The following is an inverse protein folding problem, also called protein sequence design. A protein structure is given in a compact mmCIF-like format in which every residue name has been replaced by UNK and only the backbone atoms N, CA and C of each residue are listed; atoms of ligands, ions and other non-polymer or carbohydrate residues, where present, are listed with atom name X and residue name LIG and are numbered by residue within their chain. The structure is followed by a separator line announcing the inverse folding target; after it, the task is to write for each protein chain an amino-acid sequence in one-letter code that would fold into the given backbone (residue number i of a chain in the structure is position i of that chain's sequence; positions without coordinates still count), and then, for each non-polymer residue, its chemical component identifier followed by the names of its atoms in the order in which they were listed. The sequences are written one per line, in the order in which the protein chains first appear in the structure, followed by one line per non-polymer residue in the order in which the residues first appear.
data_IF_064766443378
#
_entry.id   IF_064766443378
#
_cell.length_a   1.000
_cell.length_b   1.000
_cell.length_c   1.000
_cell.angle_alpha   90.00
_cell.angle_beta   90.00
_cell.angle_gamma   90.00
#
_symmetry.space_group_name_H-M   'P 1'
#
loop_
_entity.id
_entity.type
_entity.pdbx_description
1 polymer ?
#
# COMPACT_ATOMS: atom_id res chain seq x y z
N UNK A 1 49.42 -32.90 16.91
CA UNK A 1 49.42 -32.25 18.03
C UNK A 1 48.03 -32.05 18.29
N UNK A 2 47.05 -32.98 18.98
CA UNK A 2 45.89 -32.79 19.18
C UNK A 2 44.39 -31.69 18.82
N UNK A 3 43.38 -32.44 18.70
CA UNK A 3 41.95 -31.52 18.64
C UNK A 3 41.40 -31.08 20.34
N UNK A 4 41.07 -29.92 20.00
CA UNK A 4 40.09 -29.57 21.15
C UNK A 4 38.19 -30.12 20.39
N UNK A 5 37.55 -31.32 21.52
CA UNK A 5 36.59 -31.40 21.44
C UNK A 5 36.20 -30.66 22.26
N UNK A 6 34.76 -30.14 22.96
CA UNK A 6 33.97 -29.88 23.74
C UNK A 6 32.55 -30.61 23.90
N UNK A 7 32.31 -31.67 24.48
CA UNK A 7 31.04 -32.63 24.62
C UNK A 7 30.86 -31.42 26.09
N UNK A 8 29.64 -31.07 26.20
CA UNK A 8 28.41 -31.10 27.55
C UNK A 8 27.45 -31.58 27.54
N UNK A 9 27.34 -32.79 27.89
CA UNK A 9 26.02 -33.12 28.38
C UNK A 9 25.25 -32.81 29.74
N UNK A 10 24.16 -32.12 29.91
CA UNK A 10 24.18 -32.11 31.10
C UNK A 10 22.71 -31.76 31.35
N UNK A 11 21.98 -33.30 31.84
CA UNK A 11 20.72 -33.39 32.15
C UNK A 11 19.78 -32.61 32.35
N UNK A 12 18.15 -33.43 31.77
CA UNK A 12 17.09 -33.25 31.95
C UNK A 12 16.43 -32.93 33.77
N UNK A 13 15.71 -31.91 33.52
CA UNK A 13 14.67 -32.05 34.95
C UNK A 13 12.77 -31.40 34.57
N UNK A 14 12.25 -32.04 34.45
CA UNK A 14 11.26 -32.47 33.98
C UNK A 14 10.14 -31.87 35.22
N UNK A 15 9.26 -31.15 34.68
CA UNK A 15 7.83 -30.82 35.57
C UNK A 15 7.12 -29.76 34.81
N UNK A 16 5.97 -29.63 34.89
CA UNK A 16 5.05 -30.22 34.02
C UNK A 16 3.77 -28.90 33.38
N UNK A 17 2.68 -29.13 32.68
CA UNK A 17 1.19 -28.99 32.47
C UNK A 17 0.98 -27.47 32.76
N UNK A 18 1.32 -26.56 31.28
CA UNK A 18 1.01 -25.42 31.38
C UNK A 18 -0.58 -25.79 30.16
N UNK A 19 -1.66 -25.75 30.79
CA UNK A 19 -3.12 -25.59 30.38
C UNK A 19 -3.32 -24.77 29.06
N UNK A 20 -3.38 -24.82 27.92
CA UNK A 20 -4.07 -24.77 26.84
C UNK A 20 -5.08 -23.87 27.36
N UNK A 21 -5.22 -22.92 26.79
CA UNK A 21 -6.52 -22.11 27.00
C UNK A 21 -7.57 -22.38 26.30
N UNK A 22 -8.40 -22.65 26.82
CA UNK A 22 -9.67 -22.84 25.16
C UNK A 22 -10.63 -21.88 24.90
N UNK A 23 -10.63 -21.50 23.41
CA UNK A 23 -11.45 -20.22 23.05
C UNK A 23 -12.61 -20.10 23.20
N UNK A 24 -13.07 -19.35 23.78
CA UNK A 24 -14.73 -19.38 23.32
C UNK A 24 -14.83 -18.89 22.65
N UNK A 25 -16.17 -19.22 21.62
CA UNK A 25 -16.83 -18.69 20.65
C UNK A 25 -17.08 -17.43 21.28
N UNK A 26 -16.85 -16.29 19.66
CA UNK A 26 -17.47 -15.01 19.54
C UNK A 26 -18.40 -14.69 19.62
N UNK A 27 -18.99 -14.06 20.53
CA UNK A 27 -20.68 -13.95 20.39
C UNK A 27 -21.20 -13.01 19.56
N UNK A 28 -22.09 -12.77 18.68
CA UNK A 28 -21.83 -11.84 17.20
C UNK A 28 -22.50 -10.08 17.81
N UNK A 29 -21.61 -9.50 17.46
CA UNK A 29 -21.93 -7.92 17.60
C UNK A 29 -23.33 -7.87 17.20
N UNK A 30 -23.87 -7.27 17.53
CA UNK A 30 -25.67 -6.14 17.54
C UNK A 30 -25.38 -5.24 16.40
N UNK A 31 -26.30 -5.51 15.79
CA UNK A 31 -26.82 -4.42 14.31
C UNK A 31 -26.81 -3.05 14.58
N UNK A 32 -25.74 -2.10 14.60
CA UNK A 32 -26.21 -0.73 15.08
C UNK A 32 -24.80 0.16 14.95
N UNK A 33 -23.74 0.30 14.88
CA UNK A 33 -22.33 0.46 14.76
C UNK A 33 -22.74 1.70 13.71
N UNK A 34 -23.22 2.96 14.20
CA UNK A 34 -23.00 4.18 13.42
C UNK A 34 -21.34 4.47 13.12
N UNK A 35 -20.49 4.47 11.99
CA UNK A 35 -19.23 4.83 11.93
C UNK A 35 -19.16 6.09 12.20
N UNK A 36 -18.55 6.65 12.97
CA UNK A 36 -18.27 8.07 13.20
C UNK A 36 -17.54 8.19 12.50
N UNK A 37 -17.73 9.10 11.55
CA UNK A 37 -16.10 9.55 10.70
C UNK A 37 -15.46 10.62 11.71
N UNK A 38 -14.46 9.72 12.09
CA UNK A 38 -13.68 10.23 12.85
C UNK A 38 -12.80 11.03 12.47
N UNK A 39 -12.29 12.37 12.37
CA UNK A 39 -11.92 13.60 11.70
C UNK A 39 -10.35 13.33 11.20
N UNK A 40 -10.16 12.89 10.29
CA UNK A 40 -8.56 12.83 9.84
C UNK A 40 -7.68 14.10 10.30
N UNK A 41 -6.91 13.75 10.53
CA UNK A 41 -5.96 14.67 11.50
C UNK A 41 -5.39 15.89 10.44
N UNK A 42 -5.25 17.37 11.47
CA UNK A 42 -5.03 17.73 10.27
C UNK A 42 -4.01 17.64 9.10
N UNK A 43 -2.87 17.18 9.57
CA UNK A 43 -2.02 16.89 8.25
C UNK A 43 -2.25 16.42 7.72
N UNK A 44 -3.10 15.18 7.55
CA UNK A 44 -3.72 14.36 6.49
C UNK A 44 -4.76 14.82 5.58
N UNK A 45 -4.82 16.09 5.96
CA UNK A 45 -6.15 16.87 5.01
C UNK A 45 -5.16 17.04 3.49
N UNK A 46 -5.73 16.31 2.44
CA UNK A 46 -5.22 16.64 1.02
C UNK A 46 -5.96 18.03 0.41
N UNK A 47 -6.51 18.45 0.89
CA UNK A 47 -7.18 20.00 0.90
C UNK A 47 -6.14 20.95 0.86
N UNK A 48 -5.59 21.55 -0.24
CA UNK A 48 -4.80 22.45 -0.50
C UNK A 48 -4.90 23.47 -1.93
N UNK A 49 -4.94 24.63 -1.92
CA UNK A 49 -4.48 25.34 -3.35
C UNK A 49 -3.15 26.21 -2.46
N UNK A 50 -2.47 26.17 -4.33
CA UNK A 50 -1.79 27.30 -4.70
C UNK A 50 -2.41 28.94 -5.29
N UNK A 51 -1.92 29.90 -4.22
CA UNK A 51 -1.90 30.80 -4.52
C UNK A 51 -0.90 32.17 -4.78
N UNK A 52 -1.11 32.75 -6.17
CA UNK A 52 0.01 33.64 -6.39
C UNK A 52 -0.85 34.88 -6.62
N UNK A 53 -0.25 36.23 -6.08
CA UNK A 53 -1.18 37.43 -6.48
C UNK A 53 0.20 38.32 -6.92
N UNK A 54 -0.23 38.92 -7.76
CA UNK A 54 0.51 40.52 -8.55
C UNK A 54 -0.24 41.72 -7.41
N UNK A 55 0.68 42.97 -6.86
CA UNK A 55 -0.05 43.77 -6.55
C UNK A 55 1.25 44.43 -5.15
N UNK A 56 1.25 45.95 -5.25
CA UNK A 56 2.03 46.22 -4.48
C UNK A 56 1.42 47.90 -4.07
N UNK A 57 0.22 48.35 -2.82
CA UNK A 57 0.50 47.60 -1.72
C UNK A 57 -0.93 46.56 -2.03
N UNK A 58 -1.64 46.96 -2.73
CA UNK A 58 -3.12 46.47 -3.22
C UNK A 58 -3.08 44.97 -4.31
N UNK A 59 -3.93 44.43 -4.27
CA UNK A 59 -3.93 43.27 -4.59
C UNK A 59 -4.71 43.89 -6.09
N UNK A 60 -3.81 43.23 -7.35
CA UNK A 60 -3.94 43.70 -8.51
C UNK A 60 -4.69 42.21 -9.21
N UNK A 61 -3.87 41.19 -9.37
CA UNK A 61 -4.24 40.02 -10.06
C UNK A 61 -3.86 39.59 -8.99
N UNK A 62 -4.79 37.91 -9.09
CA UNK A 62 -4.65 36.82 -8.62
C UNK A 62 -5.17 35.68 -9.09
N UNK A 63 -4.24 34.40 -8.60
CA UNK A 63 -4.94 33.49 -9.22
C UNK A 63 -4.57 32.31 -8.00
N UNK A 64 -5.91 31.03 -8.25
CA UNK A 64 -5.87 30.35 -7.33
C UNK A 64 -5.93 28.80 -8.29
N UNK A 65 -4.91 27.77 -8.11
CA UNK A 65 -4.65 26.45 -8.49
C UNK A 65 -5.15 25.38 -7.52
N UNK A 66 -6.04 24.46 -7.68
CA UNK A 66 -6.53 24.04 -6.93
C UNK A 66 -5.48 22.69 -7.11
N UNK A 67 -5.16 21.25 -5.72
CA UNK A 67 -4.73 20.59 -5.50
C UNK A 67 -4.80 19.49 -6.47
N UNK A 68 -5.69 19.53 -7.50
CA UNK A 68 -5.52 18.93 -9.20
C UNK A 68 -4.53 19.44 -10.02
N UNK A 69 -3.87 20.86 -10.05
CA UNK A 69 -3.20 21.49 -10.79
C UNK A 69 -4.11 22.33 -11.99
N UNK A 70 -5.63 22.43 -11.71
CA UNK A 70 -6.42 23.53 -12.59
C UNK A 70 -6.48 25.07 -11.48
N UNK A 71 -6.20 25.86 -12.50
CA UNK A 71 -6.78 27.19 -11.75
C UNK A 71 -8.80 27.05 -11.88
N UNK A 72 -8.81 27.11 -10.52
CA UNK A 72 -9.90 27.54 -9.94
C UNK A 72 -10.76 28.88 -9.63
N UNK A 73 -9.82 30.19 -9.71
CA UNK A 73 -10.45 31.09 -9.60
C UNK A 73 -8.68 32.10 -10.05
N UNK A 74 -9.44 32.47 -10.90
CA UNK A 74 -8.64 34.00 -11.76
C UNK A 74 -9.21 35.15 -11.94
N UNK A 75 -8.66 36.01 -11.26
CA UNK A 75 -9.43 37.77 -11.25
C UNK A 75 -8.12 38.76 -11.18
N UNK A 76 -8.65 40.39 -11.88
CA UNK A 76 -7.58 41.14 -11.56
C UNK A 76 -8.65 42.38 -11.10
N UNK A 77 -8.23 43.40 -11.11
CA UNK A 77 -8.86 44.58 -10.88
C UNK A 77 -8.85 45.41 -11.69
N UNK A 78 -9.61 46.65 -12.13
CA UNK A 78 -9.82 47.28 -13.54
C UNK A 78 -8.77 48.49 -13.66
N UNK A 79 -8.55 48.61 -14.88
CA UNK A 79 -7.51 49.17 -15.19
C UNK A 79 -7.80 50.68 -15.59
N UNK A 80 -6.97 52.37 -15.51
CA UNK A 80 -7.56 53.21 -16.22
C UNK A 80 -8.43 53.15 -17.66
N UNK A 81 -8.30 52.22 -18.15
CA UNK A 81 -8.91 51.87 -19.59
C UNK A 81 -9.73 50.79 -19.76
N UNK A 82 -9.80 50.22 -19.07
CA UNK A 82 -10.60 49.26 -18.80
C UNK A 82 -12.30 49.65 -18.98
N UNK A 83 -13.49 48.97 -19.50
CA UNK A 83 -14.94 49.47 -19.64
C UNK A 83 -15.19 48.62 -18.74
N UNK A 84 -16.14 48.82 -17.66
CA UNK A 84 -15.92 48.40 -16.25
C UNK A 84 -16.63 46.66 -16.43
N UNK A 85 -17.66 46.48 -17.56
CA UNK A 85 -18.29 45.66 -17.31
C UNK A 85 -17.88 44.67 -18.51
N UNK A 86 -16.88 44.56 -19.19
CA UNK A 86 -16.59 44.35 -20.49
C UNK A 86 -15.34 43.14 -21.00
N UNK A 87 -14.72 42.68 -20.06
CA UNK A 87 -13.63 42.05 -19.68
C UNK A 87 -13.70 40.87 -18.78
N UNK A 88 -13.47 39.31 -19.52
CA UNK A 88 -13.78 38.02 -18.35
C UNK A 88 -12.35 38.01 -17.26
N UNK A 89 -12.96 37.96 -15.86
CA UNK A 89 -11.70 38.08 -15.26
C UNK A 89 -11.80 39.49 -14.10
N UNK A 90 -11.90 40.23 -15.14
CA UNK A 90 -12.56 41.78 -14.15
C UNK A 90 -13.33 42.20 -12.97
N UNK A 91 -12.90 42.09 -12.01
CA UNK A 91 -13.56 42.32 -10.52
C UNK A 91 -13.18 43.76 -9.89
N UNK A 92 -14.23 44.45 -9.32
CA UNK A 92 -13.78 45.74 -8.41
C UNK A 92 -13.22 44.87 -7.26
N UNK A 93 -12.19 45.45 -6.27
CA UNK A 93 -11.20 44.87 -5.92
C UNK A 93 -12.32 44.29 -4.34
N UNK A 94 -13.31 45.01 -3.83
CA UNK A 94 -13.94 44.37 -2.92
C UNK A 94 -15.00 43.16 -3.26
N UNK A 95 -15.51 43.07 -4.47
CA UNK A 95 -16.10 42.00 -5.06
C UNK A 95 -14.79 40.83 -5.19
N UNK A 96 -14.11 40.83 -5.56
CA UNK A 96 -12.61 40.03 -5.92
C UNK A 96 -12.25 39.96 -4.47
N UNK A 97 -12.30 40.45 -3.71
CA UNK A 97 -11.49 39.95 -2.04
C UNK A 97 -13.26 39.14 -1.69
N UNK A 98 -14.30 39.89 -1.97
CA UNK A 98 -15.36 38.39 -1.35
C UNK A 98 -15.32 37.24 -1.71
N UNK A 99 -15.33 36.96 -3.30
CA UNK A 99 -14.96 35.85 -3.66
C UNK A 99 -14.09 34.84 -3.27
N UNK A 100 -13.09 35.86 -3.81
CA UNK A 100 -11.21 35.16 -3.28
C UNK A 100 -11.21 34.46 -2.09
N UNK A 101 -12.21 35.43 -0.81
CA UNK A 101 -12.24 34.58 0.66
C UNK A 101 -13.17 33.56 0.81
N UNK A 102 -14.39 33.28 0.01
CA UNK A 102 -14.74 31.93 -0.14
C UNK A 102 -14.04 30.87 -0.91
N UNK A 103 -13.30 31.25 -1.92
CA UNK A 103 -12.20 30.23 -2.37
C UNK A 103 -11.20 30.02 -1.88
N UNK A 104 -11.01 30.40 -0.52
CA UNK A 104 -9.63 30.22 0.12
C UNK A 104 -10.28 29.51 1.34
N UNK A 105 -11.49 29.66 2.23
CA UNK A 105 -11.81 28.86 3.24
C UNK A 105 -11.70 27.87 3.25
N UNK A 106 -11.64 27.57 4.62
CA UNK A 106 -11.06 26.51 5.64
C UNK A 106 -10.05 25.23 4.66
N UNK A 107 -8.64 26.26 3.51
CA UNK A 107 -7.80 25.24 2.97
C UNK A 107 -6.62 25.87 3.31
N UNK A 108 -5.58 24.64 3.22
CA UNK A 108 -3.98 25.09 3.05
C UNK A 108 -3.56 26.41 2.12
N UNK A 109 -3.15 27.00 2.20
CA UNK A 109 -2.85 27.87 1.21
C UNK A 109 -1.35 27.94 0.70
N UNK A 110 -0.64 27.47 -0.14
CA UNK A 110 0.66 27.17 -0.59
C UNK A 110 1.04 28.48 -1.46
N UNK A 111 1.70 29.39 -1.87
CA UNK A 111 2.71 30.20 -2.03
C UNK A 111 3.84 30.36 -2.28
N UNK A 112 4.86 30.97 -3.51
CA UNK A 112 6.45 30.72 -3.13
C UNK A 112 6.60 32.34 -3.03
N UNK A 113 7.57 31.87 -1.69
CA UNK A 113 7.65 33.32 -0.87
C UNK A 113 5.69 33.95 -0.19
N UNK A 114 5.36 32.95 0.29
CA UNK A 114 4.36 33.64 0.57
C UNK A 114 4.14 34.33 1.34
N UNK A 115 5.09 35.07 2.17
CA UNK A 115 5.04 36.48 3.32
C UNK A 115 4.87 37.27 2.25
N UNK A 116 4.73 37.75 0.98
CA UNK A 116 4.41 38.57 -0.01
C UNK A 116 3.03 38.58 -0.38
N UNK A 117 2.69 37.37 -0.70
CA UNK A 117 1.55 37.42 -0.81
C UNK A 117 0.24 37.36 0.40
N UNK A 118 0.79 37.31 1.42
CA UNK A 118 0.02 37.18 2.94
C UNK A 118 -0.41 38.66 3.19
N UNK A 119 0.86 39.57 2.51
CA UNK A 119 1.08 40.99 2.94
C UNK A 119 0.17 41.97 1.75
N UNK A 120 -0.08 41.46 0.50
CA UNK A 120 -1.00 41.59 -0.57
C UNK A 120 -2.46 41.46 0.02
N UNK A 121 -2.70 40.05 0.48
CA UNK A 121 -3.93 39.93 0.75
C UNK A 121 -4.35 40.56 1.68
N UNK A 122 -3.84 40.80 2.85
CA UNK A 122 -4.18 41.23 4.28
C UNK A 122 -4.21 43.14 3.97
N UNK A 123 -3.55 43.94 3.23
CA UNK A 123 -3.41 45.08 2.74
C UNK A 123 -4.85 45.11 2.15
N UNK A 124 -5.16 44.02 1.07
CA UNK A 124 -6.04 44.89 0.57
C UNK A 124 -7.65 44.21 0.79
N UNK A 125 -7.51 43.68 1.80
CA UNK A 125 -8.68 43.47 2.83
C UNK A 125 -8.94 44.26 3.52
N UNK A 126 -7.48 44.36 4.47
CA UNK A 126 -8.12 46.31 5.25
C UNK A 126 -8.21 47.52 4.68
N UNK A 127 -7.62 47.44 3.01
CA UNK A 127 -8.52 48.68 2.27
C UNK A 127 -9.68 48.78 2.04
N UNK A 128 -10.31 47.78 1.95
CA UNK A 128 -11.63 47.51 1.85
C UNK A 128 -12.83 47.70 3.14
N UNK A 129 -12.08 47.53 3.81
CA UNK A 129 -12.40 47.05 4.81
C UNK A 129 -13.56 46.16 5.69
N UNK A 130 -12.68 45.02 4.91
CA UNK A 130 -13.44 43.49 4.83
C UNK A 130 -11.96 42.47 6.04
N UNK A 131 -12.75 41.27 6.48
CA UNK A 131 -11.52 40.63 7.05
C UNK A 131 -11.59 39.45 6.19
N UNK A 132 -10.41 39.65 6.12
CA UNK A 132 -9.73 38.29 5.82
C UNK A 132 -9.86 36.82 6.54
N UNK A 133 -10.19 35.66 5.92
CA UNK A 133 -10.71 34.41 6.48
C UNK A 133 -8.87 34.40 7.22
N UNK A 134 -9.33 33.09 8.37
CA UNK A 134 -8.14 32.08 8.66
C UNK A 134 -7.73 31.49 7.91
N UNK A 135 -6.29 31.84 7.41
CA UNK A 135 -5.89 31.29 5.92
C UNK A 135 -4.43 30.37 6.91
N UNK A 136 -4.14 29.44 6.72
CA UNK A 136 -2.82 28.04 6.98
C UNK A 136 -1.96 28.36 5.79
N UNK A 137 -0.97 29.27 6.23
CA UNK A 137 0.43 29.50 4.78
C UNK A 137 1.26 28.06 5.07
N UNK A 138 1.51 27.64 3.92
CA UNK A 138 3.00 26.78 3.65
C UNK A 138 3.44 27.81 2.48
N UNK A 139 4.93 27.80 2.41
CA UNK A 139 5.43 28.82 1.82
C UNK A 139 6.97 27.93 1.63
N UNK A 140 6.86 27.39 -0.32
CA UNK A 140 7.90 26.67 -1.18
C UNK A 140 9.01 26.86 -1.20
N UNK A 141 9.22 28.21 -0.76
CA UNK A 141 10.64 28.86 -0.78
C UNK A 141 11.29 28.28 0.51
N UNK A 142 10.74 28.22 1.43
CA UNK A 142 11.19 28.09 3.10
C UNK A 142 11.46 26.39 2.57
N UNK A 143 10.42 26.13 1.96
CA UNK A 143 10.47 24.79 1.96
C UNK A 143 11.61 23.89 1.16
N UNK A 144 11.48 24.89 -0.06
CA UNK A 144 12.78 24.37 -0.82
C UNK A 144 14.58 24.66 -0.25
N UNK A 145 14.50 25.89 1.17
CA UNK A 145 15.94 25.78 1.38
C UNK A 145 16.08 24.54 2.31
N UNK A 146 15.15 23.92 2.99
CA UNK A 146 14.96 23.21 3.68
C UNK A 146 15.52 22.26 3.35
N UNK A 147 14.52 21.68 2.37
CA UNK A 147 15.33 20.38 1.37
C UNK A 147 16.42 20.49 0.83
N UNK A 148 16.81 21.81 -0.34
CA UNK A 148 17.82 22.10 -1.19
C UNK A 148 18.93 23.29 -0.80
N UNK A 149 19.31 22.69 0.40
CA UNK A 149 20.38 23.83 0.88
C UNK A 149 21.40 23.80 0.27
N UNK A 150 21.76 25.53 0.56
CA UNK A 150 23.39 26.03 -0.97
C UNK A 150 22.93 26.20 -2.34
N UNK A 151 21.50 26.42 -3.06
CA UNK A 151 21.07 26.37 -4.23
C UNK A 151 21.85 27.94 -4.65
N UNK A 152 22.09 28.33 -5.66
CA UNK A 152 22.22 29.49 -6.34
C UNK A 152 21.68 30.56 -6.26
N UNK A 153 20.12 30.35 -6.37
CA UNK A 153 18.89 31.15 -6.21
C UNK A 153 17.74 30.66 -6.06
N UNK A 154 17.18 30.86 -4.86
CA UNK A 154 15.79 30.25 -4.65
C UNK A 154 14.35 31.28 -5.30
N UNK A 155 14.50 31.87 -6.12
CA UNK A 155 13.60 32.29 -6.74
C UNK A 155 12.55 31.36 -7.79
N UNK A 156 11.40 31.73 -7.78
CA UNK A 156 10.39 30.60 -8.53
C UNK A 156 11.30 30.02 -9.67
N UNK A 157 11.34 31.14 -10.86
CA UNK A 157 12.22 30.29 -12.19
C UNK A 157 13.49 29.43 -12.05
N UNK A 158 14.14 30.23 -10.98
CA UNK A 158 15.77 29.18 -10.60
C UNK A 158 15.43 28.55 -10.17
N UNK A 159 14.63 28.09 -9.17
CA UNK A 159 14.25 26.75 -8.65
C UNK A 159 13.36 25.85 -9.95
N UNK A 160 12.31 25.86 -10.68
CA UNK A 160 12.02 25.39 -11.77
C UNK A 160 13.08 24.98 -12.36
N UNK A 161 13.83 25.79 -12.70
CA UNK A 161 15.22 25.45 -13.81
C UNK A 161 15.90 24.64 -12.84
N UNK A 162 17.01 24.74 -11.83
CA UNK A 162 17.51 23.99 -10.95
C UNK A 162 17.23 22.37 -10.78
N UNK A 163 16.08 22.83 -10.74
CA UNK A 163 15.59 21.35 -10.27
C UNK A 163 14.25 20.40 -11.13
N UNK A 164 14.41 20.65 -12.53
CA UNK A 164 13.89 20.81 -13.81
C UNK A 164 12.65 20.31 -13.24
N UNK A 165 11.53 21.10 -12.51
CA UNK A 165 9.99 21.02 -12.17
C UNK A 165 9.45 21.21 -13.44
N UNK A 166 8.48 20.02 -13.60
CA UNK A 166 7.42 20.54 -14.60
C UNK A 166 7.95 19.63 -16.26
N UNK A 167 7.44 19.39 -17.61
CA UNK A 167 7.72 18.68 -18.35
C UNK A 167 8.10 20.11 -19.14
N UNK A 168 7.99 21.18 -19.30
CA UNK A 168 8.39 22.03 -19.99
C UNK A 168 9.29 23.76 -19.30
N UNK A 169 10.17 23.94 -19.77
CA UNK A 169 10.74 24.86 -18.81
C UNK A 169 10.23 26.30 -18.43
N UNK A 170 10.91 27.01 -17.23
CA UNK A 170 9.99 28.06 -16.92
C UNK A 170 10.16 29.17 -17.88
N UNK A 171 9.17 29.71 -18.30
CA UNK A 171 9.73 30.72 -19.52
C UNK A 171 9.34 32.23 -18.68
N UNK A 172 10.73 32.88 -18.31
CA UNK A 172 10.43 33.91 -17.67
C UNK A 172 10.04 35.32 -18.45
N UNK A 173 9.88 35.48 -19.64
CA UNK A 173 8.67 36.18 -20.58
C UNK A 173 7.60 36.77 -19.96
N UNK A 174 6.82 34.85 -19.65
CA UNK A 174 5.75 35.36 -18.69
C UNK A 174 5.71 35.27 -17.48
N UNK A 175 6.96 35.45 -16.56
CA UNK A 175 6.72 35.30 -15.11
C UNK A 175 6.20 36.74 -14.88
N UNK A 176 5.95 37.00 -13.46
CA UNK A 176 4.41 37.81 -12.73
C UNK A 176 3.18 37.80 -13.21
N UNK A 177 2.84 36.57 -13.99
CA UNK A 177 1.31 36.86 -14.82
C UNK A 177 0.74 35.77 -13.13
N UNK A 178 0.05 36.02 -12.16
CA UNK A 178 -0.65 35.36 -11.38
C UNK A 178 -0.74 33.63 -11.65
N UNK A 179 -1.43 34.04 -12.63
CA UNK A 179 -1.70 32.52 -13.19
C UNK A 179 -0.71 31.57 -13.60
N UNK A 180 0.05 32.22 -14.05
CA UNK A 180 1.71 31.46 -14.86
C UNK A 180 2.49 30.80 -13.19
N UNK A 181 2.85 31.60 -12.30
CA UNK A 181 3.33 31.41 -11.21
C UNK A 181 2.59 30.87 -9.90
N UNK A 182 1.20 30.54 -10.02
CA UNK A 182 0.71 29.85 -9.72
C UNK A 182 0.87 28.38 -9.82
N UNK A 183 0.88 28.30 -11.14
CA UNK A 183 0.69 26.84 -11.81
C UNK A 183 2.60 26.25 -11.80
N UNK A 184 3.45 27.53 -11.57
CA UNK A 184 4.73 26.78 -11.70
C UNK A 184 5.36 26.78 -10.40
N UNK A 185 4.48 27.30 -9.19
CA UNK A 185 4.45 27.08 -7.49
C UNK A 185 3.52 26.00 -7.77
N UNK A 186 2.75 25.35 -8.29
CA UNK A 186 1.65 24.22 -7.83
C UNK A 186 2.83 22.84 -8.30
N UNK A 187 3.76 22.72 -9.70
CA UNK A 187 4.56 22.16 -9.87
C UNK A 187 5.67 21.84 -8.95
N UNK A 188 6.39 23.37 -8.06
CA UNK A 188 7.25 23.14 -7.70
C UNK A 188 6.96 22.25 -6.15
N UNK A 189 5.71 22.95 -5.72
CA UNK A 189 5.10 22.27 -4.45
C UNK A 189 4.78 20.67 -4.81
N UNK A 190 4.39 19.80 -5.86
CA UNK A 190 4.45 18.61 -5.83
C UNK A 190 6.20 18.28 -6.05
N UNK A 191 7.15 18.79 -6.83
CA UNK A 191 8.10 18.22 -6.53
C UNK A 191 8.86 18.35 -5.66
N UNK A 192 9.06 19.16 -4.24
CA UNK A 192 9.09 19.07 -3.12
C UNK A 192 9.01 18.85 -2.12
N UNK A 193 7.16 17.97 -2.52
CA UNK A 193 6.63 17.03 -1.41
C UNK A 193 6.75 15.51 -1.65
N UNK A 194 7.55 15.52 -3.12
CA UNK A 194 8.00 14.31 -3.36
C UNK A 194 9.31 13.77 -3.12
N UNK A 195 10.16 14.77 -2.97
CA UNK A 195 11.30 14.93 -2.22
C UNK A 195 11.16 14.73 -0.63
N UNK A 196 10.19 15.25 -0.26
CA UNK A 196 10.49 15.64 1.58
C UNK A 196 9.60 13.79 1.34
N UNK A 197 9.36 13.04 0.73
CA UNK A 197 8.67 11.68 0.76
C UNK A 197 10.17 10.80 0.84
N UNK A 198 10.69 11.00 -0.54
CA UNK A 198 11.96 10.23 -0.50
C UNK A 198 12.83 10.56 0.49
N UNK A 199 13.14 11.17 0.77
CA UNK A 199 14.54 11.65 1.97
C UNK A 199 13.43 10.98 3.79
N UNK A 200 12.19 11.23 3.94
CA UNK A 200 11.41 10.32 4.98
C UNK A 200 11.92 8.61 4.89
N UNK A 201 11.74 8.68 3.47
CA UNK A 201 11.68 6.75 2.95
C UNK A 201 12.92 6.27 2.85
N UNK A 202 14.10 7.33 2.74
CA UNK A 202 15.49 6.81 2.57
C UNK A 202 15.84 6.83 4.23
N UNK A 203 15.42 7.53 5.19
CA UNK A 203 15.74 7.96 6.28
C UNK A 203 14.80 6.82 7.10
N UNK A 204 13.77 6.45 6.78
CA UNK A 204 13.06 5.26 6.94
C UNK A 204 13.91 3.72 7.14
N UNK A 205 14.33 2.94 8.28
CA UNK A 205 14.48 1.52 8.00
C UNK A 205 13.50 0.91 7.04
N UNK A 206 14.11 -0.05 6.24
CA UNK A 206 13.03 -0.90 5.38
C UNK A 206 12.73 -1.88 6.30
N UNK A 207 11.33 -1.85 6.31
CA UNK A 207 10.40 -2.63 7.75
C UNK A 207 11.11 -4.21 7.16
N UNK A 208 11.61 -4.77 6.00
CA UNK A 208 12.06 -5.88 5.27
C UNK A 208 13.41 -5.92 5.10
N UNK A 209 13.33 -7.16 5.88
CA UNK A 209 15.15 -7.62 5.66
C UNK A 209 15.75 -7.88 4.43
N UNK A 210 14.71 -7.63 3.71
CA UNK A 210 15.00 -7.87 1.93
C UNK A 210 14.37 -6.57 0.85
N UNK A 211 14.86 -6.43 0.39
CA UNK A 211 14.18 -5.23 -0.72
C UNK A 211 13.83 -6.05 -1.90
N UNK A 212 13.79 -7.38 -1.93
CA UNK A 212 12.67 -8.67 -3.04
C UNK A 212 12.61 -9.33 -2.41
N UNK A 213 11.21 -9.85 -2.86
CA UNK A 213 11.26 -11.57 -2.74
C UNK A 213 10.36 -11.65 -4.11
N UNK A 214 11.02 -12.90 -4.24
CA UNK A 214 11.06 -13.37 -6.18
C UNK A 214 9.90 -14.75 -5.75
N UNK A 215 9.51 -15.46 -5.16
CA UNK A 215 8.38 -16.35 -4.73
C UNK A 215 7.79 -16.29 -3.56
N UNK A 216 6.20 -16.36 -3.81
CA UNK A 216 5.79 -16.15 -2.19
C UNK A 216 6.08 -17.14 -0.90
N UNK A 217 7.11 -18.36 -1.41
CA UNK A 217 7.82 -19.20 -0.84
C UNK A 217 8.66 -19.04 0.03
N UNK A 218 9.10 -17.96 0.06
CA UNK A 218 10.77 -17.48 0.59
C UNK A 218 10.05 -16.64 1.67
N UNK A 219 10.70 -16.66 2.50
CA UNK A 219 10.94 -16.58 3.80
C UNK A 219 11.55 -14.77 4.08
N UNK A 220 11.07 -14.09 4.72
CA UNK A 220 11.49 -12.81 4.86
C UNK A 220 10.47 -11.70 5.88
N UNK A 221 11.52 -11.37 6.87
CA UNK A 221 11.05 -10.71 7.86
C UNK A 221 9.59 -9.67 7.08
N UNK A 222 8.96 -9.70 8.27
CA UNK A 222 7.03 -8.88 7.53
C UNK A 222 7.20 -8.00 8.83
N UNK A 223 6.87 -6.90 8.43
CA UNK A 223 5.77 -5.81 8.84
C UNK A 223 4.06 -5.70 8.97
N UNK A 224 3.68 -6.66 9.99
CA UNK A 224 2.40 -7.39 9.56
C UNK A 224 1.93 -5.59 9.47
N UNK A 225 1.64 -4.48 9.67
CA UNK A 225 1.13 -3.04 9.67
C UNK A 225 0.85 -2.57 8.24
N UNK A 226 2.47 -2.61 7.81
CA UNK A 226 2.28 -2.26 5.90
C UNK A 226 1.26 -3.20 4.99
N UNK A 227 0.59 -3.12 4.47
CA UNK A 227 -0.80 -3.62 3.36
C UNK A 227 -1.96 -4.17 4.76
N UNK A 228 -1.74 -3.40 5.53
CA UNK A 228 -2.98 -4.38 6.38
C UNK A 228 -4.20 -4.36 6.10
N UNK A 229 -4.98 -3.49 5.25
CA UNK A 229 -6.12 -3.50 4.64
C UNK A 229 -6.52 -4.61 3.66
N UNK A 230 -5.20 -4.86 2.85
CA UNK A 230 -4.82 -5.18 1.43
C UNK A 230 -4.84 -7.31 1.94
N UNK A 231 -4.49 -7.07 3.16
CA UNK A 231 -4.26 -8.18 3.44
C UNK A 231 -6.10 -8.72 4.21
N UNK A 232 -6.48 -7.61 4.73
CA UNK A 232 -7.70 -8.22 5.46
C UNK A 232 -8.71 -8.22 4.06
N UNK A 233 -8.45 -7.40 3.08
CA UNK A 233 -9.51 -7.83 1.73
C UNK A 233 -9.33 -9.36 1.08
N UNK A 234 -8.03 -9.53 0.67
CA UNK A 234 -7.52 -10.90 0.45
C UNK A 234 -7.76 -11.99 1.44
N UNK A 235 -7.74 -11.87 2.66
CA UNK A 235 -8.04 -13.18 3.45
C UNK A 235 -10.15 -12.93 3.64
N UNK A 236 -10.78 -11.96 3.16
CA UNK A 236 -11.82 -12.24 3.28
C UNK A 236 -12.80 -12.59 1.59
N UNK A 237 -11.69 -12.52 1.03
CA UNK A 237 -12.03 -13.20 -0.59
C UNK A 237 -12.01 -14.61 -0.13
N UNK A 238 -10.77 -15.12 0.24
CA UNK A 238 -10.78 -16.50 0.46
C UNK A 238 -11.45 -17.08 1.40
N UNK A 239 -11.88 -16.07 2.34
CA UNK A 239 -12.95 -16.98 2.98
C UNK A 239 -14.25 -17.05 2.84
N UNK A 240 -14.78 -16.00 1.67
CA UNK A 240 -15.71 -16.15 1.16
C UNK A 240 -16.24 -17.49 0.22
N UNK A 241 -14.72 -17.67 -0.69
CA UNK A 241 -14.78 -18.72 -1.42
C UNK A 241 -14.91 -19.91 -0.36
N UNK A 242 -13.84 -20.11 0.59
CA UNK A 242 -14.23 -20.97 1.86
C UNK A 242 -15.54 -21.42 2.21
N UNK A 243 -16.39 -20.25 2.52
CA UNK A 243 -17.75 -20.68 2.78
C UNK A 243 -18.92 -20.67 1.78
N UNK A 244 -18.51 -20.65 0.36
CA UNK A 244 -19.39 -21.34 -0.29
C UNK A 244 -19.39 -22.56 -0.56
N UNK A 245 -19.85 -23.41 0.31
CA UNK A 245 -20.42 -24.89 -0.15
C UNK A 245 -21.59 -25.51 -0.89
N UNK A 246 -22.20 -24.24 -1.77
CA UNK A 246 -23.54 -24.63 -1.91
C UNK A 246 -23.04 -24.32 -3.31
N UNK A 247 -22.78 -23.33 -4.02
CA UNK A 247 -22.17 -23.20 -5.71
C UNK A 247 -21.18 -23.21 -5.83
N UNK A 248 -19.77 -23.52 -4.85
CA UNK A 248 -18.56 -23.99 -4.72
C UNK A 248 -18.03 -23.40 -6.51
N UNK A 249 -18.26 -21.47 -6.35
CA UNK A 249 -17.78 -20.64 -7.15
C UNK A 249 -16.41 -20.00 -6.87
N UNK A 250 -15.50 -19.80 -8.20
CA UNK A 250 -14.67 -19.42 -8.14
C UNK A 250 -14.39 -17.70 -8.13
N UNK A 251 -13.49 -16.57 -7.17
CA UNK A 251 -13.60 -15.63 -7.24
C UNK A 251 -12.61 -15.24 -7.54
N UNK A 252 -11.78 -14.29 -7.98
CA UNK A 252 -10.81 -13.20 -8.31
C UNK A 252 -10.44 -12.20 -7.80
N UNK A 253 -9.38 -11.62 -7.30
CA UNK A 253 -8.52 -10.68 -6.63
C UNK A 253 -7.68 -10.02 -7.67
N UNK A 254 -7.51 -8.91 -7.96
CA UNK A 254 -6.55 -7.84 -8.97
C UNK A 254 -5.91 -7.06 -7.15
N UNK A 255 -4.30 -7.44 -7.67
CA UNK A 255 -3.59 -6.67 -6.57
C UNK A 255 -2.70 -5.64 -7.84
N UNK A 256 -3.31 -4.28 -7.56
CA UNK A 256 -2.14 -3.34 -7.91
C UNK A 256 -2.00 -2.73 -6.83
N UNK A 257 -0.31 -2.13 -7.21
CA UNK A 257 0.83 -1.19 -6.63
C UNK A 257 1.61 -1.01 -7.79
N UNK A 258 2.58 0.08 -7.64
CA UNK A 258 3.87 0.46 -7.93
C UNK A 258 4.60 -0.86 -7.71
N UNK A 259 5.55 -0.70 -9.04
CA UNK A 259 6.99 -1.74 -8.64
C UNK A 259 7.67 -1.44 -7.44
N UNK A 260 7.93 -2.40 -6.90
CA UNK A 260 8.74 -2.63 -5.54
C UNK A 260 7.86 -2.02 -4.44
N UNK A 261 6.37 -1.78 -4.33
CA UNK A 261 5.27 -1.64 -3.23
C UNK A 261 5.11 -2.44 -2.31
N UNK A 262 6.22 -3.79 -2.43
CA UNK A 262 5.75 -4.75 -1.37
C UNK A 262 4.91 -5.49 -1.90
N UNK A 263 4.13 -6.03 -3.09
CA UNK A 263 3.20 -6.97 -3.24
C UNK A 263 3.22 -8.19 -3.14
N UNK A 264 4.48 -8.56 -3.32
CA UNK A 264 5.44 -9.99 -3.45
C UNK A 264 5.48 -10.37 -1.84
N UNK A 265 5.73 -9.56 -0.84
CA UNK A 265 5.73 -9.82 0.46
C UNK A 265 4.01 -9.73 1.05
N UNK A 266 3.03 -9.04 0.18
CA UNK A 266 1.99 -9.65 0.55
C UNK A 266 1.29 -11.12 0.33
N UNK A 267 1.69 -10.91 -0.95
CA UNK A 267 1.27 -12.74 -0.98
C UNK A 267 2.31 -13.64 -0.48
N UNK A 268 3.42 -13.39 0.26
CA UNK A 268 4.33 -13.95 1.05
C UNK A 268 3.57 -14.14 2.68
N UNK A 269 3.28 -13.27 3.18
CA UNK A 269 2.71 -12.81 4.38
C UNK A 269 1.12 -14.00 4.13
N UNK A 270 0.30 -13.84 3.04
CA UNK A 270 -0.54 -14.55 2.82
C UNK A 270 -0.22 -16.24 2.43
N UNK A 271 1.08 -16.34 1.98
CA UNK A 271 1.14 -18.00 1.53
C UNK A 271 1.32 -18.43 3.10
N UNK A 272 2.25 -17.29 4.08
CA UNK A 272 2.48 -18.68 5.06
C UNK A 272 1.08 -18.83 6.16
N UNK A 273 -0.02 -18.12 6.16
CA UNK A 273 -1.02 -18.03 6.73
C UNK A 273 -1.79 -18.90 6.37
N UNK A 274 -1.92 -19.21 5.11
CA UNK A 274 -3.00 -20.22 4.17
C UNK A 274 -2.43 -21.59 4.02
N UNK A 275 -1.03 -21.63 3.60
CA UNK A 275 -0.58 -23.07 3.31
C UNK A 275 -0.88 -24.21 4.56
N UNK A 276 -0.67 -23.70 5.23
CA UNK A 276 -1.41 -24.56 6.66
C UNK A 276 -2.28 -25.47 6.60
N UNK A 277 -3.71 -24.53 5.74
CA UNK A 277 -4.90 -25.49 5.67
C UNK A 277 -5.17 -25.41 4.29
N UNK A 278 -4.31 -24.21 3.34
CA UNK A 278 -4.73 -24.56 1.69
C UNK A 278 -3.45 -24.95 0.96
N UNK A 279 -3.51 -24.52 -0.37
CA UNK A 279 -2.66 -24.97 -1.27
C UNK A 279 -2.89 -23.35 -2.44
N UNK A 280 -1.49 -23.14 -2.57
CA UNK A 280 -1.16 -21.90 -3.01
C UNK A 280 -0.39 -22.34 -4.46
N UNK A 281 -0.97 -22.15 -5.60
CA UNK A 281 -0.44 -22.21 -7.04
C UNK A 281 0.26 -20.78 -6.89
N UNK A 282 1.42 -20.46 -7.48
CA UNK A 282 2.35 -19.49 -8.19
C UNK A 282 2.70 -19.37 -9.24
N UNK A 283 2.10 -19.11 -10.64
CA UNK A 283 2.44 -18.51 -11.52
C UNK A 283 2.75 -17.32 -12.24
N UNK A 284 3.95 -17.53 -12.35
CA UNK A 284 4.75 -15.98 -13.33
C UNK A 284 4.05 -15.76 -14.22
N UNK A 285 4.40 -14.36 -14.96
CA UNK A 285 4.36 -14.08 -16.32
C UNK A 285 5.01 -15.39 -16.97
N UNK A 286 3.98 -15.50 -18.26
CA UNK A 286 4.73 -16.46 -19.27
C UNK A 286 5.55 -15.12 -20.10
N UNK A 287 6.34 -15.38 -20.47
CA UNK A 287 7.71 -14.67 -21.24
C UNK A 287 7.73 -15.17 -22.88
N UNK A 288 7.02 -16.06 -23.29
CA UNK A 288 6.40 -16.55 -24.73
C UNK A 288 5.42 -17.23 -25.16
N UNK A 289 4.23 -17.03 -25.59
CA UNK A 289 2.79 -16.81 -26.02
C UNK A 289 3.18 -18.47 -26.47
N UNK A 290 3.66 -19.29 -27.15
CA UNK A 290 3.35 -20.42 -27.86
C UNK A 290 4.11 -21.42 -26.56
N UNK A 291 4.28 -21.08 -25.56
CA UNK A 291 4.92 -21.96 -24.53
C UNK A 291 3.81 -22.26 -23.16
N UNK A 292 2.92 -20.95 -23.21
CA UNK A 292 1.85 -20.71 -22.13
C UNK A 292 1.61 -22.06 -21.10
N UNK A 293 1.15 -22.53 -21.81
CA UNK A 293 0.40 -24.57 -20.99
C UNK A 293 1.61 -24.74 -20.39
N UNK A 294 3.11 -24.83 -21.05
CA UNK A 294 4.00 -26.10 -20.61
C UNK A 294 4.50 -24.80 -19.50
N UNK A 295 4.31 -23.76 -19.48
CA UNK A 295 4.90 -22.67 -18.31
C UNK A 295 3.62 -22.52 -17.03
N UNK A 296 2.53 -22.92 -17.77
CA UNK A 296 1.40 -22.97 -16.19
C UNK A 296 1.93 -24.42 -15.14
N UNK A 297 1.93 -25.81 -16.49
CA UNK A 297 2.08 -26.95 -15.62
C UNK A 297 3.15 -26.92 -14.79
N UNK A 298 4.41 -26.30 -15.19
CA UNK A 298 5.98 -26.67 -14.80
C UNK A 298 5.69 -25.31 -13.36
N UNK A 299 4.90 -24.40 -13.74
CA UNK A 299 4.96 -23.45 -12.32
C UNK A 299 3.96 -23.84 -11.31
N UNK A 300 2.80 -25.11 -11.79
CA UNK A 300 2.07 -25.62 -10.94
C UNK A 300 2.63 -26.68 -9.88
N UNK A 301 3.29 -27.31 -10.76
CA UNK A 301 4.35 -28.92 -10.56
C UNK A 301 5.78 -28.35 -9.49
N UNK A 302 6.25 -27.16 -9.98
CA UNK A 302 7.10 -26.45 -8.69
C UNK A 302 6.25 -25.88 -7.93
N UNK A 303 5.15 -25.33 -7.76
CA UNK A 303 4.64 -24.96 -6.70
C UNK A 303 3.99 -25.93 -5.76
N UNK A 304 3.57 -27.09 -6.16
CA UNK A 304 3.15 -27.99 -5.53
C UNK A 304 4.19 -28.59 -4.64
N UNK A 305 5.82 -28.72 -5.23
CA UNK A 305 6.84 -29.18 -4.67
C UNK A 305 7.11 -28.32 -3.18
N UNK A 306 6.65 -27.07 -3.13
CA UNK A 306 7.32 -26.33 -1.92
C UNK A 306 6.90 -26.82 -0.52
N UNK A 307 7.62 -26.52 0.24
CA UNK A 307 7.26 -27.18 1.86
C UNK A 307 6.27 -26.31 2.14
N UNK A 308 5.49 -26.65 3.55
CA UNK A 308 4.77 -25.85 4.02
C UNK A 308 5.36 -26.03 5.73
N UNK A 309 5.44 -24.68 6.00
CA UNK A 309 5.86 -24.55 7.09
C UNK A 309 7.34 -24.80 7.40
N UNK A 310 7.65 -25.51 8.14
CA UNK A 310 9.34 -25.77 8.73
C UNK A 310 8.84 -27.45 8.96
N UNK A 311 8.03 -27.90 7.84
CA UNK A 311 7.48 -29.14 8.17
C UNK A 311 8.41 -29.71 6.79
N UNK A 312 8.60 -31.29 6.67
CA UNK A 312 9.58 -32.08 5.74
C UNK A 312 8.38 -32.20 4.41
N UNK A 313 7.16 -31.84 4.61
CA UNK A 313 6.52 -32.00 3.56
C UNK A 313 5.89 -30.78 2.40
N UNK A 314 6.05 -31.54 1.02
CA UNK A 314 5.71 -30.27 0.72
C UNK A 314 3.76 -30.08 0.64
N UNK A 315 3.24 -29.32 -0.33
CA UNK A 315 1.95 -29.35 -0.66
C UNK A 315 1.44 -30.25 -1.34
N UNK A 316 2.37 -31.28 -1.72
CA UNK A 316 1.66 -32.72 -2.42
C UNK A 316 1.45 -33.60 -1.83
N UNK A 317 2.80 -33.76 -0.82
CA UNK A 317 2.35 -34.62 0.01
C UNK A 317 1.23 -34.53 1.13
N UNK A 318 1.30 -33.40 1.58
CA UNK A 318 -0.36 -32.93 2.38
C UNK A 318 -1.39 -33.25 1.86
N UNK A 319 -1.28 -32.99 0.15
CA UNK A 319 -2.66 -32.88 -0.71
C UNK A 319 -2.90 -34.50 -0.58
N UNK A 320 -2.12 -35.56 -0.86
CA UNK A 320 -1.99 -37.03 -1.30
C UNK A 320 -2.36 -37.23 -0.16
N UNK A 321 -1.49 -37.35 1.38
CA UNK A 321 -2.28 -37.55 2.72
C UNK A 321 -3.98 -37.43 2.99
N UNK A 322 -4.24 -36.37 2.86
CA UNK A 322 -5.19 -35.93 2.97
C UNK A 322 -6.65 -36.46 2.25
N UNK A 323 -6.14 -36.48 0.70
CA UNK A 323 -6.86 -37.25 0.02
C UNK A 323 -6.89 -39.02 0.36
N UNK A 324 -6.09 -39.32 0.50
CA UNK A 324 -6.09 -40.79 0.85
C UNK A 324 -7.28 -41.19 2.09
N UNK A 325 -6.69 -40.01 3.26
CA UNK A 325 -7.55 -40.06 4.61
C UNK A 325 -9.17 -40.07 3.91
N UNK A 326 -9.52 -39.09 3.10
CA UNK A 326 -10.73 -39.14 3.42
C UNK A 326 -11.63 -39.98 2.30
N UNK A 327 -11.10 -40.26 1.46
CA UNK A 327 -11.57 -41.58 0.79
C UNK A 327 -11.33 -42.35 1.79
N UNK A 328 -10.70 -42.99 3.01
CA UNK A 328 -10.64 -44.36 3.76
C UNK A 328 -11.84 -43.67 4.57
N UNK A 329 -11.87 -42.47 5.00
CA UNK A 329 -12.94 -41.83 6.19
C UNK A 329 -14.51 -42.15 5.64
N UNK A 330 -14.58 -41.94 4.28
CA UNK A 330 -15.48 -41.73 3.74
C UNK A 330 -16.91 -43.18 3.79
N UNK A 331 -15.95 -44.34 3.88
CA UNK A 331 -16.91 -45.29 4.40
C UNK A 331 -16.91 -45.77 5.50
N UNK A 332 -18.07 -45.31 6.10
CA UNK A 332 -18.81 -45.81 7.64
C UNK A 332 -18.02 -47.76 7.76
N UNK A 333 -18.07 -48.17 7.03
CA UNK A 333 -17.79 -49.77 7.38
C UNK A 333 -16.57 -50.16 8.22
N UNK A 334 -16.39 -50.85 8.90
CA UNK A 334 -15.88 -51.83 9.97
C UNK A 334 -14.37 -51.45 9.23
N UNK A 335 -13.29 -50.79 9.82
CA UNK A 335 -12.29 -50.18 9.68
C UNK A 335 -11.50 -51.68 9.81
N UNK A 336 -11.12 -52.03 8.96
CA UNK A 336 -10.01 -53.55 9.64
C UNK A 336 -8.31 -53.14 9.77
N UNK A 337 -8.29 -54.02 11.15
CA UNK A 337 -6.87 -53.24 11.38
C UNK A 337 -5.70 -52.56 10.41
N UNK A 338 -5.34 -53.39 9.95
CA UNK A 338 -4.35 -52.60 8.74
C UNK A 338 -4.99 -51.43 8.24
N UNK A 339 -6.35 -50.92 7.53
CA UNK A 339 -6.58 -49.49 7.26
C UNK A 339 -6.39 -48.34 8.54
N UNK A 340 -6.78 -49.14 9.81
CA UNK A 340 -6.49 -48.07 11.07
C UNK A 340 -5.09 -48.03 11.15
N UNK A 341 -3.96 -48.78 10.62
CA UNK A 341 -2.36 -48.35 10.71
C UNK A 341 -2.37 -47.47 9.66
N UNK A 342 -3.51 -47.42 8.90
CA UNK A 342 -2.93 -46.31 7.44
C UNK A 342 -2.95 -45.07 7.83
N UNK A 343 -4.86 -44.95 8.60
CA UNK A 343 -4.96 -44.08 8.56
C UNK A 343 -4.14 -43.11 10.35
N UNK A 344 -3.64 -44.00 11.13
CA UNK A 344 -2.69 -44.03 12.20
C UNK A 344 -1.42 -43.31 11.49
N UNK A 345 -1.09 -43.62 10.46
CA UNK A 345 0.15 -43.33 10.01
C UNK A 345 0.08 -42.03 8.94
N UNK A 346 -0.88 -41.44 8.06
CA UNK A 346 -1.84 -40.57 7.59
C UNK A 346 -1.81 -39.52 8.28
N UNK A 347 -2.65 -39.79 10.28
CA UNK A 347 -2.73 -38.89 10.06
C UNK A 347 -1.20 -38.02 11.67
N UNK A 348 -0.60 -39.15 11.29
CA UNK A 348 1.14 -38.56 11.96
C UNK A 348 1.75 -37.95 10.77
N UNK A 349 0.73 -37.87 9.71
CA UNK A 349 1.71 -37.22 8.30
C UNK A 349 2.88 -38.18 7.62
N UNK A 350 3.26 -39.63 8.50
CA UNK A 350 4.57 -40.35 8.34
C UNK A 350 3.99 -41.08 6.91
N UNK A 351 4.48 -40.37 6.02
CA UNK A 351 4.29 -41.98 4.66
C UNK A 351 5.07 -42.83 4.73
N UNK A 352 6.58 -42.81 5.42
CA UNK A 352 6.85 -44.09 5.60
C UNK A 352 5.98 -45.27 6.81
N UNK A 353 5.10 -45.00 7.86
CA UNK A 353 4.81 -46.03 8.49
C UNK A 353 3.95 -46.63 7.61
N UNK A 354 3.48 -46.01 6.40
CA UNK A 354 2.58 -46.60 5.51
C UNK A 354 3.43 -48.16 4.63
N UNK A 355 4.80 -48.49 4.89
CA UNK A 355 5.27 -49.26 4.62
C UNK A 355 7.14 -48.71 4.25
N UNK A 356 8.10 -49.81 4.16
CA UNK A 356 9.69 -49.06 4.11
C UNK A 356 9.46 -49.39 2.13
N UNK A 357 9.95 -48.68 1.53
CA UNK A 357 10.42 -48.70 0.11
C UNK A 357 10.51 -50.56 -0.32
N UNK A 358 9.94 -50.94 -1.41
CA UNK A 358 10.28 -52.33 -1.86
C UNK A 358 9.46 -53.70 -0.79
N UNK A 359 9.24 -52.73 0.62
CA UNK A 359 8.56 -54.43 1.24
C UNK A 359 7.03 -54.34 0.66
N UNK A 360 7.11 -55.62 0.99
CA UNK A 360 5.64 -57.13 0.80
C UNK A 360 3.89 -55.76 1.48
N UNK A 361 4.69 -55.51 2.75
CA UNK A 361 3.62 -54.60 3.34
C UNK A 361 3.25 -53.70 2.58
N UNK A 362 3.75 -52.78 2.23
CA UNK A 362 4.05 -51.16 1.90
C UNK A 362 3.47 -51.91 0.50
N UNK A 363 2.90 -53.09 -0.54
CA UNK A 363 2.66 -52.98 -1.94
C UNK A 363 1.19 -53.38 -1.49
N UNK A 364 1.22 -54.20 -0.08
CA UNK A 364 -0.03 -55.31 0.11
C UNK A 364 -1.45 -53.87 0.76
N UNK A 365 -1.06 -52.79 1.13
CA UNK A 365 -1.08 -51.73 2.15
C UNK A 365 -1.24 -50.27 0.65
N UNK A 366 -0.87 -50.36 -0.23
CA UNK A 366 -1.40 -50.20 -1.69
C UNK A 366 -1.81 -49.55 -2.22
N UNK A 367 -1.88 -51.64 -2.42
CA UNK A 367 -3.38 -51.97 -3.67
C UNK A 367 -4.71 -51.85 -2.63
N UNK A 368 -4.61 -52.44 -1.37
CA UNK A 368 -6.04 -52.17 -0.88
C UNK A 368 -6.36 -50.14 -0.79
N UNK A 369 -5.19 -49.31 -0.75
CA UNK A 369 -5.90 -48.12 -0.79
C UNK A 369 -6.53 -48.02 -2.81
N UNK A 370 -6.33 -48.57 -3.06
CA UNK A 370 -6.09 -48.60 -4.60
C UNK A 370 -7.80 -49.14 -5.41
N UNK A 371 -7.67 -50.16 -4.69
CA UNK A 371 -8.76 -51.46 -4.52
C UNK A 371 -10.67 -50.67 -4.02
N UNK A 372 -10.37 -49.51 -2.95
CA UNK A 372 -11.25 -48.90 -2.51
C UNK A 372 -11.62 -47.65 -3.55
#
# INVERSE_FOLDING_TARGET
MRPCGASIAGALRSRPDAAVPRLHPVEALPSGVRICRERIPAWMSTEFCVLDTEGSPTLREVAVVNERGHVSFEARTPRDDDSYYSQDGVRPLPDLLRELGDVLRDRRIVAHKASHDRSVIEASFSSCSLNPPALQWECTWELAQTLHPGLDSYALGALCDQLRVGSKPFQHDAAHQATYDARFTYLLFRHLRRDQLCRRLADAQNPFSSSRVDTPFQHFADDRQVHDDAFQQLSAVLDSVARDTANHQTQGAVLIGEAGSGKTHLIMRLAEEVLSSNRLLFIRQPTQADSVLFHIYSRTLESLMERVGDGPHSQLDLLLIRSIRSILSADGNTTTQSEREILAALDAEDLDRVGQEGSQARRDRWDRIETR
#
